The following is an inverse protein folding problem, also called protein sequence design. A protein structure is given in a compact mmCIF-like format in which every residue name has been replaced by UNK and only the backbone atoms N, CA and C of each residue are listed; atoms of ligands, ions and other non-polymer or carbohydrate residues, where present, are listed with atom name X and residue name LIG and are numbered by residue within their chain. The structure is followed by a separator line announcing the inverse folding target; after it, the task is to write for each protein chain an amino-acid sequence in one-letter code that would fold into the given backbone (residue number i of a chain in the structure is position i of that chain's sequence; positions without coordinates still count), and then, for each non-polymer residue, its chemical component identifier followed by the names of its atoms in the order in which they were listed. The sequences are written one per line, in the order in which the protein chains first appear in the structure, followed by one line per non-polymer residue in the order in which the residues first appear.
data_IF_618742942004
#
_entry.id   IF_618742942004
#
_cell.length_a   1.000
_cell.length_b   1.000
_cell.length_c   1.000
_cell.angle_alpha   90.00
_cell.angle_beta   90.00
_cell.angle_gamma   90.00
#
_symmetry.space_group_name_H-M   'P 1'
#
loop_
_entity.id
_entity.type
_entity.pdbx_description
1 polymer ?
#
# COMPACT_ATOMS: atom_id res chain seq x y z
N UNK A 1 42.35 -55.43 -18.52
CA UNK A 1 42.85 -54.24 -18.44
C UNK A 1 41.32 -52.93 -18.61
N UNK A 2 41.99 -52.13 -18.66
CA UNK A 2 42.75 -51.23 -17.72
C UNK A 2 41.44 -50.27 -16.84
N UNK A 3 41.81 -50.32 -15.52
CA UNK A 3 40.84 -49.36 -14.91
C UNK A 3 41.63 -47.82 -14.95
N UNK A 4 40.22 -46.97 -14.90
CA UNK A 4 40.15 -45.26 -14.60
C UNK A 4 39.68 -44.77 -13.71
N UNK A 5 39.78 -44.55 -12.66
CA UNK A 5 39.94 -44.04 -11.41
C UNK A 5 39.70 -42.89 -11.56
N UNK A 6 38.18 -42.46 -11.33
CA UNK A 6 37.99 -40.81 -11.24
C UNK A 6 38.10 -40.84 -9.97
N UNK A 7 39.45 -39.51 -9.69
CA UNK A 7 39.70 -38.91 -8.69
C UNK A 7 38.13 -37.62 -8.02
N UNK A 8 37.53 -37.73 -7.37
CA UNK A 8 36.42 -36.76 -6.97
C UNK A 8 36.95 -36.03 -5.69
N UNK A 9 37.30 -34.78 -5.92
CA UNK A 9 37.87 -34.12 -5.11
C UNK A 9 37.02 -33.44 -3.63
N UNK A 10 36.68 -34.15 -2.70
CA UNK A 10 36.05 -33.57 -1.81
C UNK A 10 37.13 -31.95 -1.00
N UNK A 11 36.47 -31.17 -1.55
CA UNK A 11 36.40 -29.73 -0.40
C UNK A 11 35.84 -30.27 0.50
N UNK A 12 36.44 -30.22 1.55
CA UNK A 12 35.85 -29.64 2.81
C UNK A 12 35.98 -28.56 3.16
N UNK A 13 35.15 -27.54 2.97
CA UNK A 13 35.02 -25.96 3.96
C UNK A 13 35.20 -26.15 5.56
N UNK A 14 36.42 -26.33 6.00
CA UNK A 14 35.93 -26.06 7.55
C UNK A 14 36.32 -24.04 7.88
N UNK A 15 35.10 -24.11 8.06
CA UNK A 15 35.48 -22.57 8.13
C UNK A 15 33.97 -22.19 9.69
N UNK A 16 34.62 -22.30 10.75
CA UNK A 16 33.73 -21.90 11.77
C UNK A 16 34.43 -20.27 11.72
N UNK A 17 33.30 -19.25 11.54
CA UNK A 17 32.87 -18.16 11.84
C UNK A 17 31.96 -18.12 12.36
N UNK A 18 31.69 -17.70 14.13
CA UNK A 18 30.74 -17.88 14.71
C UNK A 18 30.47 -16.05 14.74
N UNK A 19 29.61 -15.80 13.95
CA UNK A 19 28.71 -14.35 14.10
C UNK A 19 28.21 -14.27 15.47
N UNK A 20 28.43 -13.60 15.67
CA UNK A 20 28.13 -13.32 17.04
C UNK A 20 26.21 -12.77 17.44
N UNK A 21 25.66 -13.66 18.13
CA UNK A 21 23.86 -13.37 18.04
C UNK A 21 23.62 -12.56 18.79
N UNK A 22 24.45 -11.60 19.03
CA UNK A 22 23.59 -10.13 19.54
C UNK A 22 23.79 -9.15 18.91
N UNK A 23 22.35 -8.85 18.42
CA UNK A 23 21.86 -7.77 18.39
C UNK A 23 20.40 -7.95 17.34
N UNK A 24 19.38 -9.00 17.94
CA UNK A 24 17.93 -9.32 17.56
C UNK A 24 17.36 -8.44 18.76
N UNK A 25 17.23 -7.95 19.66
CA UNK A 25 16.69 -7.52 21.22
C UNK A 25 16.46 -5.67 20.52
N UNK A 26 15.78 -5.41 20.40
CA UNK A 26 14.88 -3.92 20.42
C UNK A 26 14.18 -3.67 19.24
N UNK A 27 13.54 -4.21 18.84
CA UNK A 27 12.07 -4.02 17.69
C UNK A 27 10.98 -3.50 18.98
N UNK A 28 10.54 -3.34 19.62
CA UNK A 28 10.01 -2.35 20.58
C UNK A 28 8.73 -1.96 19.71
N UNK A 29 8.09 -2.51 19.24
CA UNK A 29 6.59 -1.56 18.75
C UNK A 29 6.45 -0.94 19.84
N UNK A 30 6.53 0.40 19.06
CA UNK A 30 6.15 1.84 19.36
C UNK A 30 4.42 2.10 19.66
N UNK A 31 4.09 1.01 20.35
CA UNK A 31 2.18 1.31 20.16
C UNK A 31 2.29 2.85 20.88
N UNK A 32 1.39 3.49 19.89
CA UNK A 32 0.91 4.78 20.20
C UNK A 32 0.14 5.18 21.21
N UNK A 33 0.05 6.09 21.69
CA UNK A 33 -0.73 5.85 22.81
C UNK A 33 -2.12 6.09 22.81
N UNK A 34 -2.78 5.81 21.53
CA UNK A 34 -4.26 5.14 21.21
C UNK A 34 -4.33 3.62 21.55
N UNK A 35 -3.24 2.75 21.51
CA UNK A 35 -3.47 1.53 21.57
C UNK A 35 -3.50 0.74 19.91
N UNK A 36 -3.63 1.85 19.15
CA UNK A 36 -3.24 1.77 17.49
C UNK A 36 -1.78 1.66 17.06
N UNK A 37 -1.15 1.19 16.35
CA UNK A 37 0.56 1.28 15.87
C UNK A 37 0.41 2.38 14.82
N UNK A 38 1.33 2.99 14.90
CA UNK A 38 2.01 4.54 14.48
C UNK A 38 1.92 4.20 13.00
N UNK A 39 1.86 5.40 12.29
CA UNK A 39 2.99 5.27 10.96
C UNK A 39 3.89 4.99 10.96
N UNK A 40 5.03 4.71 10.56
CA UNK A 40 6.18 4.62 10.96
C UNK A 40 7.44 4.87 9.42
N UNK A 41 7.86 6.08 9.47
CA UNK A 41 8.84 6.11 8.52
C UNK A 41 10.08 5.73 8.87
N UNK A 42 10.91 4.48 8.20
CA UNK A 42 12.07 4.18 8.32
C UNK A 42 12.84 5.02 7.47
N UNK A 43 13.79 5.69 7.67
CA UNK A 43 14.87 6.18 7.44
C UNK A 43 16.16 5.19 6.69
N UNK A 44 17.32 5.94 5.82
CA UNK A 44 18.50 5.22 4.99
C UNK A 44 19.05 5.31 6.12
N UNK A 45 19.11 5.82 7.10
CA UNK A 45 20.35 5.50 8.27
C UNK A 45 19.75 4.59 8.77
N UNK A 46 18.73 3.85 9.25
CA UNK A 46 17.92 2.94 10.14
C UNK A 46 17.33 3.20 11.27
N UNK A 47 16.86 4.94 11.43
CA UNK A 47 16.65 4.86 12.25
C UNK A 47 14.75 4.81 12.03
N UNK A 48 13.67 4.45 12.97
CA UNK A 48 12.32 4.08 12.85
C UNK A 48 11.84 5.33 13.61
N UNK A 49 10.48 6.03 13.07
CA UNK A 49 9.87 7.08 13.67
C UNK A 49 8.37 6.87 13.44
N UNK A 50 8.05 7.01 14.53
CA UNK A 50 6.55 7.44 14.83
C UNK A 50 6.14 8.30 14.10
N UNK A 51 5.53 8.85 12.82
CA UNK A 51 4.96 9.73 12.53
C UNK A 51 3.46 10.53 13.20
N UNK A 52 2.64 9.71 14.12
CA UNK A 52 1.82 10.03 14.80
C UNK A 52 2.14 10.91 16.31
N UNK A 53 3.22 10.85 16.48
CA UNK A 53 4.01 11.18 17.86
C UNK A 53 4.58 12.10 17.81
N UNK A 54 5.15 12.55 16.05
CA UNK A 54 6.36 13.37 15.91
C UNK A 54 5.83 14.74 14.70
N UNK A 55 6.08 15.56 15.44
CA UNK A 55 5.74 17.14 14.32
C UNK A 55 6.70 17.50 14.35
N UNK A 56 6.91 18.37 13.05
CA UNK A 56 7.67 18.99 12.33
C UNK A 56 8.81 18.15 12.41
N UNK A 57 10.34 19.03 11.88
CA UNK A 57 11.66 19.27 10.90
C UNK A 57 11.69 17.09 11.41
N UNK A 58 12.29 16.02 10.20
CA UNK A 58 12.65 14.82 10.36
C UNK A 58 13.93 14.47 9.82
N UNK A 59 15.07 14.13 9.99
CA UNK A 59 16.14 13.67 9.81
C UNK A 59 17.18 14.91 9.58
N UNK A 60 18.78 14.04 9.65
CA UNK A 60 20.09 14.90 9.80
C UNK A 60 20.15 16.46 8.73
N UNK A 61 19.35 16.68 8.03
CA UNK A 61 19.13 17.52 6.75
C UNK A 61 17.83 18.61 6.90
N UNK A 62 16.77 18.51 7.52
CA UNK A 62 16.06 18.93 7.40
C UNK A 62 15.15 19.08 6.51
N UNK A 63 15.46 17.49 5.67
CA UNK A 63 14.64 18.04 4.20
C UNK A 63 13.31 16.88 4.33
N UNK A 64 12.70 17.07 5.43
CA UNK A 64 11.50 15.61 5.93
C UNK A 64 10.63 16.48 7.03
N UNK A 65 9.50 17.24 7.16
CA UNK A 65 8.39 17.96 7.41
C UNK A 65 7.14 17.12 7.93
N UNK A 66 7.05 16.79 8.70
CA UNK A 66 5.90 15.99 9.27
C UNK A 66 4.83 16.59 9.79
N UNK A 67 3.39 17.10 9.35
CA UNK A 67 2.17 17.31 10.27
C UNK A 67 1.46 16.02 10.49
N UNK A 68 1.16 15.95 11.57
CA UNK A 68 0.54 14.56 11.98
C UNK A 68 -1.11 15.13 12.17
N UNK A 69 -1.31 15.87 12.52
CA UNK A 69 -3.11 16.79 12.57
C UNK A 69 -3.42 16.69 10.99
N UNK A 70 -2.28 17.07 9.63
CA UNK A 70 -2.84 16.67 8.40
C UNK A 70 -2.72 15.43 7.74
N UNK A 71 -1.98 14.49 8.63
CA UNK A 71 -1.00 12.97 8.85
C UNK A 71 -0.20 13.22 7.21
N UNK A 72 0.51 13.85 7.28
CA UNK A 72 0.98 14.53 6.04
C UNK A 72 2.71 14.38 6.43
N UNK A 73 3.61 14.30 5.46
CA UNK A 73 5.05 14.41 5.47
C UNK A 73 4.99 14.85 3.89
N UNK A 74 5.82 15.72 3.73
CA UNK A 74 6.75 16.62 3.01
C UNK A 74 8.16 16.53 2.62
N UNK A 75 8.72 16.09 1.48
CA UNK A 75 10.03 16.10 1.24
C UNK A 75 10.54 17.28 0.34
N UNK A 76 11.38 18.07 0.50
CA UNK A 76 11.83 19.52 0.22
C UNK A 76 12.34 18.89 -1.16
N UNK A 77 11.78 20.13 -2.08
CA UNK A 77 12.23 19.94 -3.28
C UNK A 77 13.70 19.39 -3.71
N UNK A 78 14.34 18.50 -4.38
CA UNK A 78 15.42 18.31 -4.84
C UNK A 78 15.90 19.57 -5.44
N UNK A 79 17.35 19.59 -4.49
CA UNK A 79 18.06 21.49 -4.74
C UNK A 79 19.04 21.22 -5.76
N UNK A 80 19.23 19.71 -6.35
CA UNK A 80 20.30 19.40 -7.14
C UNK A 80 21.84 19.01 -6.77
N UNK A 81 21.83 18.19 -5.63
CA UNK A 81 22.89 17.63 -4.98
C UNK A 81 23.54 16.56 -5.41
N UNK A 82 24.51 15.93 -4.95
CA UNK A 82 24.67 14.60 -5.26
C UNK A 82 24.11 14.12 -5.13
N UNK A 83 23.56 12.88 -6.23
CA UNK A 83 22.72 11.90 -5.90
C UNK A 83 22.87 10.92 -5.05
N UNK A 84 22.58 11.04 -3.93
CA UNK A 84 22.61 9.69 -2.72
C UNK A 84 22.22 8.82 -3.02
N UNK A 85 21.95 7.72 -3.42
CA UNK A 85 20.39 6.55 -3.56
C UNK A 85 20.25 6.42 -2.11
N UNK A 86 19.21 7.41 -1.46
CA UNK A 86 19.05 7.13 0.19
C UNK A 86 17.61 6.87 -0.14
N UNK A 87 17.36 5.44 0.31
CA UNK A 87 16.03 4.81 0.44
C UNK A 87 15.26 5.27 1.95
N UNK A 88 13.60 5.72 1.84
CA UNK A 88 13.58 5.54 2.90
C UNK A 88 12.06 4.80 2.29
N UNK A 89 11.56 4.55 3.83
CA UNK A 89 10.23 3.64 3.50
C UNK A 89 9.26 4.01 4.91
N UNK A 90 7.65 3.96 4.11
CA UNK A 90 6.86 4.56 5.04
C UNK A 90 5.77 3.34 4.60
N UNK A 91 5.22 3.31 6.12
CA UNK A 91 4.63 1.74 6.78
C UNK A 91 3.54 2.42 7.60
N UNK A 92 2.05 2.18 6.81
CA UNK A 92 0.80 2.82 7.18
C UNK A 92 0.09 1.83 7.80
N UNK A 93 -0.43 1.32 9.17
CA UNK A 93 -0.73 0.29 9.83
C UNK A 93 -2.25 0.17 9.39
N UNK A 94 -2.85 -0.79 9.57
CA UNK A 94 -4.38 -0.86 9.54
C UNK A 94 -5.45 0.17 10.53
N UNK A 95 -6.18 0.31 9.67
CA UNK A 95 -6.68 1.81 10.33
C UNK A 95 -6.38 2.74 10.56
N UNK A 96 -5.05 2.96 9.86
CA UNK A 96 -4.63 4.63 9.67
C UNK A 96 -4.88 4.66 7.73
N UNK A 97 -4.41 5.54 7.48
CA UNK A 97 -4.19 6.43 6.17
C UNK A 97 -2.97 7.80 6.66
N UNK A 98 -2.22 7.72 5.58
CA UNK A 98 -1.34 8.94 5.17
C UNK A 98 -0.85 9.29 4.09
N UNK A 99 -0.70 10.70 4.21
CA UNK A 99 -0.05 11.64 3.05
C UNK A 99 1.61 11.62 2.55
N UNK A 100 2.01 11.69 1.32
CA UNK A 100 3.04 11.96 1.03
C UNK A 100 3.09 12.56 -0.05
N UNK A 101 4.28 13.84 0.75
CA UNK A 101 4.95 14.67 -1.09
C UNK A 101 6.32 14.33 -1.06
N UNK A 102 6.36 13.68 -2.03
CA UNK A 102 7.62 13.21 -2.57
C UNK A 102 8.77 14.30 -3.20
N UNK A 103 9.72 14.54 -3.33
CA UNK A 103 10.95 15.85 -3.28
C UNK A 103 10.50 15.99 -4.87
N UNK A 104 10.01 15.42 -6.02
CA UNK A 104 9.54 16.00 -7.42
C UNK A 104 8.29 16.82 -6.96
N UNK A 105 7.51 16.71 -5.83
CA UNK A 105 6.27 17.22 -5.86
C UNK A 105 5.26 16.73 -5.95
N UNK A 106 5.32 15.14 -6.32
CA UNK A 106 4.26 13.62 -6.83
C UNK A 106 3.48 13.71 -5.29
N UNK A 107 2.20 14.12 -5.01
CA UNK A 107 1.53 13.69 -3.75
C UNK A 107 0.81 12.26 -4.39
N UNK A 108 0.89 11.45 -2.77
CA UNK A 108 0.53 9.97 -2.48
C UNK A 108 0.08 9.96 -1.39
N UNK A 109 -1.35 9.32 -1.61
CA UNK A 109 -2.08 8.74 -0.42
C UNK A 109 -2.33 7.69 -0.35
N UNK A 110 -1.49 7.19 0.87
CA UNK A 110 -1.58 5.84 1.59
C UNK A 110 -2.69 5.39 1.96
N UNK A 111 -3.01 3.78 1.83
CA UNK A 111 -4.23 3.39 2.43
C UNK A 111 -3.97 2.95 3.29
N UNK A 112 -4.99 1.78 4.22
CA UNK A 112 -4.66 1.09 5.38
C UNK A 112 -3.39 0.08 5.07
N UNK A 113 -3.10 -0.47 5.67
CA UNK A 113 -2.03 -1.99 5.25
C UNK A 113 -1.31 -1.68 4.11
N UNK A 114 -0.39 -0.19 3.64
CA UNK A 114 0.38 -0.12 2.35
C UNK A 114 1.62 0.02 3.22
N UNK A 115 2.64 0.22 2.08
CA UNK A 115 4.25 -0.04 2.63
C UNK A 115 4.46 0.99 1.13
N UNK A 116 5.39 2.05 0.99
CA UNK A 116 5.96 2.55 -0.10
C UNK A 116 7.69 2.73 0.62
N UNK A 117 8.30 2.32 -0.32
CA UNK A 117 9.87 2.38 -0.32
C UNK A 117 10.13 3.32 -1.66
N UNK A 118 11.21 4.56 -1.16
CA UNK A 118 10.96 5.71 -2.59
C UNK A 118 12.52 5.99 -1.82
N UNK A 119 12.88 7.01 -2.80
CA UNK A 119 14.54 7.76 -2.79
C UNK A 119 14.38 8.74 -2.54
N UNK A 120 14.88 9.53 -1.31
CA UNK A 120 15.01 10.83 -0.59
C UNK A 120 14.80 12.28 -2.09
N UNK A 121 16.09 11.81 -3.02
CA UNK A 121 15.42 12.79 -4.19
C UNK A 121 15.48 11.70 -5.27
N UNK A 122 14.71 11.97 -6.33
CA UNK A 122 15.29 11.33 -7.41
C UNK A 122 16.20 11.39 -8.78
N UNK A 123 16.61 10.58 -9.16
CA UNK A 123 17.38 10.75 -10.33
C UNK A 123 16.86 10.85 -11.86
N UNK A 124 17.51 10.24 -12.53
CA UNK A 124 16.84 10.57 -13.95
C UNK A 124 15.60 9.52 -14.32
N UNK A 125 15.57 8.73 -13.05
CA UNK A 125 14.05 8.10 -13.43
C UNK A 125 14.12 8.17 -12.09
N UNK A 126 12.59 8.53 -11.75
CA UNK A 126 11.33 8.41 -10.50
C UNK A 126 10.52 6.91 -10.03
N UNK A 127 11.39 5.97 -9.04
CA UNK A 127 10.75 4.71 -8.92
C UNK A 127 10.60 5.08 -7.74
N UNK A 128 9.40 4.10 -7.43
CA UNK A 128 9.13 3.67 -6.20
C UNK A 128 8.58 2.72 -5.76
N UNK A 129 8.62 1.47 -5.05
CA UNK A 129 8.16 0.28 -4.35
C UNK A 129 6.86 0.06 -4.19
N UNK A 130 5.73 -0.41 -4.00
CA UNK A 130 4.64 -0.34 -3.23
C UNK A 130 3.91 -1.53 -2.83
N UNK A 131 3.67 -2.02 -1.52
CA UNK A 131 2.83 -2.82 -1.33
C UNK A 131 1.39 -2.30 -0.53
N UNK A 132 0.65 -3.01 -0.93
CA UNK A 132 -0.43 -2.21 -0.17
C UNK A 132 -1.80 -1.79 -1.27
N UNK A 133 -1.97 -0.43 -0.78
CA UNK A 133 -3.24 0.45 -1.94
C UNK A 133 -2.45 2.28 -1.80
N UNK A 134 -2.30 2.66 -2.56
CA UNK A 134 -1.79 3.76 -3.30
C UNK A 134 -2.74 4.94 -4.17
N UNK A 135 -3.26 6.30 -3.60
CA UNK A 135 -3.84 7.06 -4.95
C UNK A 135 -2.15 7.68 -5.33
N UNK A 136 -1.92 8.22 -6.40
CA UNK A 136 -0.90 8.88 -7.18
C UNK A 136 -0.92 9.67 -7.73
N UNK A 137 -1.22 11.45 -7.33
CA UNK A 137 -1.08 12.47 -8.56
C UNK A 137 0.06 12.51 -8.57
N UNK A 138 0.80 12.29 -9.85
CA UNK A 138 1.96 12.62 -10.51
C UNK A 138 2.62 14.23 -11.01
N UNK A 139 3.48 14.59 -10.43
CA UNK A 139 3.86 15.47 -11.34
C UNK A 139 4.46 15.35 -12.74
N UNK A 140 4.06 16.43 -13.13
CA UNK A 140 4.08 16.14 -15.22
C UNK A 140 6.04 16.11 -15.82
N UNK A 141 6.28 15.49 -15.94
CA UNK A 141 7.59 15.67 -16.39
C UNK A 141 7.98 14.26 -17.37
N UNK A 142 8.13 14.88 -19.01
CA UNK A 142 7.91 13.96 -19.87
C UNK A 142 9.51 13.75 -20.59
N UNK A 143 10.32 13.98 -19.58
CA UNK A 143 11.65 13.68 -19.57
C UNK A 143 12.55 12.61 -18.79
N UNK A 144 12.16 12.41 -17.64
CA UNK A 144 11.91 11.33 -16.72
C UNK A 144 10.72 10.84 -15.99
N UNK A 145 10.30 9.28 -16.27
CA UNK A 145 8.91 8.89 -16.37
C UNK A 145 8.89 8.28 -14.98
N UNK A 146 7.57 8.59 -14.19
CA UNK A 146 7.62 7.80 -12.77
C UNK A 146 6.84 6.64 -13.11
N UNK A 147 7.63 5.37 -11.79
CA UNK A 147 7.51 4.22 -12.04
C UNK A 147 7.37 3.38 -10.92
N UNK A 148 5.87 2.68 -10.80
CA UNK A 148 5.67 2.16 -9.44
C UNK A 148 6.00 0.86 -9.73
N UNK A 149 6.59 0.44 -8.60
CA UNK A 149 6.72 -1.46 -8.87
C UNK A 149 5.92 -1.81 -7.84
N UNK A 150 5.27 -2.83 -8.22
CA UNK A 150 3.97 -3.78 -7.60
C UNK A 150 4.06 -4.84 -7.96
N UNK A 151 5.37 -5.71 -6.93
CA UNK A 151 5.88 -6.97 -7.38
C UNK A 151 6.41 -7.08 -8.66
N UNK A 152 5.93 -7.88 -9.57
CA UNK A 152 6.19 -8.18 -11.24
C UNK A 152 5.63 -6.99 -11.82
N UNK A 153 4.74 -6.46 -11.26
CA UNK A 153 4.04 -5.28 -12.14
C UNK A 153 4.75 -4.02 -12.01
N UNK A 154 5.05 -2.84 -12.91
CA UNK A 154 5.60 -2.34 -13.30
C UNK A 154 4.04 -0.99 -13.99
N UNK A 155 4.07 0.03 -13.40
CA UNK A 155 3.31 1.19 -13.66
C UNK A 155 4.15 2.22 -13.98
N UNK A 156 3.84 2.81 -14.98
CA UNK A 156 4.44 3.98 -15.68
C UNK A 156 3.81 4.77 -16.18
N UNK A 157 4.48 5.87 -15.87
CA UNK A 157 3.40 7.55 -16.16
C UNK A 157 4.65 8.38 -16.41
N UNK A 158 4.37 9.64 -17.04
CA UNK A 158 4.66 10.88 -17.03
C UNK A 158 4.19 12.06 -16.73
N UNK A 159 3.15 11.73 -16.02
CA UNK A 159 2.09 12.90 -15.26
C UNK A 159 0.49 12.94 -14.98
N UNK A 160 -0.17 11.54 -14.04
CA UNK A 160 -0.77 11.53 -14.31
C UNK A 160 -2.18 11.01 -13.03
N UNK A 161 -3.00 10.83 -12.30
CA UNK A 161 -3.88 10.72 -11.64
C UNK A 161 -4.28 9.10 -11.60
N UNK A 162 -4.12 8.50 -10.47
CA UNK A 162 -4.23 6.98 -10.97
C UNK A 162 -4.31 6.21 -9.54
N UNK A 163 -4.55 4.92 -9.27
CA UNK A 163 -4.45 3.91 -7.93
C UNK A 163 -4.03 2.94 -8.24
N UNK A 164 -3.39 2.26 -7.45
CA UNK A 164 -2.70 1.03 -7.30
C UNK A 164 -3.16 0.49 -6.53
N UNK A 165 -3.70 -0.77 -6.46
CA UNK A 165 -3.85 -1.66 -5.45
C UNK A 165 -3.33 -3.29 -5.24
N UNK A 166 -2.66 -3.98 -4.42
CA UNK A 166 -2.09 -4.99 -4.18
C UNK A 166 -2.30 -6.20 -3.22
N UNK A 167 -3.54 -5.36 -2.56
CA UNK A 167 -3.59 -5.89 -1.27
C UNK A 167 -4.57 -7.01 -1.27
N UNK A 168 -5.26 -7.13 -2.95
CA UNK A 168 -6.10 -8.45 -3.20
C UNK A 168 -4.98 -9.20 -3.72
N UNK A 169 -5.63 -10.48 -3.13
CA UNK A 169 -4.45 -11.92 -3.34
C UNK A 169 -3.81 -12.51 -4.85
N UNK A 170 -2.89 -12.32 -5.21
CA UNK A 170 -2.27 -12.63 -6.17
C UNK A 170 -2.75 -11.35 -7.42
N UNK A 171 -3.36 -10.71 -7.24
CA UNK A 171 -3.61 -9.54 -7.81
C UNK A 171 -3.29 -8.18 -7.92
N UNK A 172 -2.95 -7.62 -8.34
CA UNK A 172 -2.34 -6.07 -9.16
C UNK A 172 -3.88 -5.10 -9.47
N UNK A 173 -4.19 -4.65 -9.28
CA UNK A 173 -5.24 -3.38 -9.93
C UNK A 173 -4.95 -1.96 -10.01
N UNK A 174 -4.65 -1.82 -11.35
CA UNK A 174 -4.50 0.07 -11.59
C UNK A 174 -5.89 0.32 -12.28
N UNK A 175 -5.88 1.52 -11.85
CA UNK A 175 -7.08 2.29 -12.16
C UNK A 175 -6.99 3.47 -12.62
N UNK A 176 -6.54 4.00 -13.89
CA UNK A 176 -6.66 5.33 -14.36
C UNK A 176 -7.72 6.42 -14.20
N UNK A 177 -7.66 7.60 -13.67
CA UNK A 177 -7.78 8.42 -13.10
C UNK A 177 -8.22 9.40 -14.72
N UNK A 178 -7.08 10.13 -14.47
CA UNK A 178 -6.47 11.35 -15.78
C UNK A 178 -5.31 10.88 -16.34
N UNK A 179 -5.08 11.48 -17.06
CA UNK A 179 -3.66 11.25 -18.58
C UNK A 179 -3.52 9.34 -18.58
N UNK A 180 -2.68 9.38 -19.14
CA UNK A 180 -2.24 7.69 -19.39
C UNK A 180 -1.41 6.77 -18.93
N UNK A 181 -1.68 5.78 -18.13
CA UNK A 181 -0.97 4.86 -17.82
C UNK A 181 -0.35 3.98 -18.83
N UNK A 182 0.83 3.48 -18.44
CA UNK A 182 1.45 2.38 -19.09
C UNK A 182 1.64 0.87 -17.82
N UNK A 183 1.47 0.02 -18.25
CA UNK A 183 0.91 -1.07 -17.37
C UNK A 183 1.84 -2.65 -17.81
N UNK A 184 3.01 -2.73 -16.92
CA UNK A 184 3.73 -3.92 -17.76
C UNK A 184 4.07 -4.85 -17.32
N UNK A 185 4.17 -6.06 -17.28
CA UNK A 185 3.92 -7.43 -16.04
C UNK A 185 5.38 -8.39 -16.67
N UNK A 186 6.38 -8.17 -15.86
CA UNK A 186 7.10 -9.30 -15.85
C UNK A 186 7.62 -8.74 -17.05
N UNK A 187 8.01 -8.03 -17.88
CA UNK A 187 8.65 -7.38 -19.16
C UNK A 187 7.97 -8.27 -20.13
N UNK A 188 7.14 -8.61 -20.07
CA UNK A 188 6.40 -9.50 -21.43
C UNK A 188 5.06 -9.38 -21.76
N UNK A 189 4.36 -8.60 -21.10
CA UNK A 189 3.00 -7.72 -21.78
C UNK A 189 3.09 -6.45 -21.01
N UNK A 190 2.39 -5.44 -21.93
CA UNK A 190 2.22 -4.32 -21.68
C UNK A 190 0.85 -3.80 -22.54
N UNK A 191 0.33 -2.99 -21.91
CA UNK A 191 -1.19 -2.29 -21.70
C UNK A 191 -0.84 -0.86 -21.52
N UNK A 192 -2.02 -0.18 -22.63
CA UNK A 192 -1.73 1.42 -21.97
C UNK A 192 -3.64 1.87 -21.59
N UNK A 193 -3.26 2.50 -20.64
CA UNK A 193 -4.86 2.75 -20.38
C UNK A 193 -5.34 4.12 -20.76
N UNK A 194 -6.61 4.03 -20.65
CA UNK A 194 -7.12 5.56 -20.92
C UNK A 194 -8.23 5.62 -19.46
N UNK A 195 -8.42 7.01 -19.26
CA UNK A 195 -9.53 7.24 -18.06
C UNK A 195 -10.59 6.58 -17.93
N UNK A 196 -10.73 6.18 -16.81
CA UNK A 196 -11.63 5.32 -16.27
C UNK A 196 -11.62 3.53 -16.69
N UNK A 197 -10.23 3.31 -17.41
CA UNK A 197 -10.20 1.77 -17.13
C UNK A 197 -9.30 1.17 -16.25
N UNK A 198 -9.76 -0.07 -15.47
CA UNK A 198 -8.90 -0.63 -14.62
C UNK A 198 -7.86 -1.72 -15.24
N UNK A 199 -6.69 -1.94 -15.25
CA UNK A 199 -6.19 -3.35 -15.67
C UNK A 199 -5.95 -3.88 -14.39
N UNK A 200 -6.44 -5.44 -14.41
CA UNK A 200 -6.38 -6.15 -13.21
C UNK A 200 -5.06 -7.14 -13.72
N UNK A 201 -4.25 -7.24 -12.89
CA UNK A 201 -2.88 -8.05 -13.76
C UNK A 201 -2.71 -9.84 -12.80
N UNK A 202 -3.39 -10.57 -12.96
CA UNK A 202 -3.07 -12.13 -12.30
C UNK A 202 -2.01 -12.81 -13.35
N UNK A 203 -1.03 -13.63 -12.16
CA UNK A 203 -0.16 -13.99 -12.97
C UNK A 203 0.51 -13.20 -13.62
N UNK A 204 0.71 -13.90 -15.07
CA UNK A 204 1.18 -12.94 -16.38
C UNK A 204 0.32 -12.53 -17.26
N UNK A 205 -1.16 -12.60 -16.89
CA UNK A 205 -2.22 -11.71 -17.58
C UNK A 205 -2.67 -10.78 -17.47
N UNK A 206 -2.83 -10.13 -17.81
CA UNK A 206 -3.30 -8.13 -17.89
C UNK A 206 -4.74 -7.84 -18.62
N UNK A 207 -6.05 -7.84 -17.81
CA UNK A 207 -7.15 -7.73 -18.28
C UNK A 207 -7.44 -6.24 -18.06
N UNK A 208 -8.38 -6.08 -19.10
CA UNK A 208 -8.46 -4.40 -19.16
C UNK A 208 -10.07 -4.14 -19.59
N UNK A 209 -10.63 -3.35 -18.81
CA UNK A 209 -11.86 -3.18 -18.07
C UNK A 209 -12.71 -1.88 -17.51
N UNK A 210 -13.39 -1.42 -18.31
CA UNK A 210 -14.35 -0.17 -18.15
C UNK A 210 -14.84 -0.07 -16.66
N UNK A 211 -14.81 0.73 -16.03
CA UNK A 211 -14.92 0.81 -14.55
C UNK A 211 -15.81 2.10 -14.19
N UNK A 212 -16.52 2.10 -12.98
CA UNK A 212 -16.54 3.54 -12.20
C UNK A 212 -15.13 3.52 -11.10
N UNK A 213 -14.45 4.52 -11.55
CA UNK A 213 -13.64 5.26 -10.79
C UNK A 213 -13.40 5.57 -9.75
N UNK A 214 -14.77 5.87 -9.02
CA UNK A 214 -14.96 6.12 -7.71
C UNK A 214 -15.04 5.09 -6.68
N UNK A 215 -15.45 3.71 -6.86
CA UNK A 215 -14.93 2.08 -6.39
C UNK A 215 -13.81 2.28 -6.09
N UNK A 216 -12.57 2.55 -6.77
CA UNK A 216 -11.24 2.58 -6.09
C UNK A 216 -11.13 3.48 -5.75
N UNK A 217 -11.34 4.85 -5.44
CA UNK A 217 -10.55 6.15 -5.18
C UNK A 217 -11.54 6.73 -4.24
N UNK A 218 -13.03 6.45 -3.38
CA UNK A 218 -13.62 6.89 -2.58
C UNK A 218 -12.86 7.18 -1.41
N UNK A 219 -12.15 5.96 -0.96
CA UNK A 219 -10.91 6.06 -0.02
C UNK A 219 -10.69 7.08 0.30
N UNK A 220 -10.06 7.77 -0.30
CA UNK A 220 -9.50 9.16 -0.29
C UNK A 220 -10.22 9.91 0.39
N UNK A 221 -11.39 10.40 0.02
CA UNK A 221 -12.44 11.16 0.10
C UNK A 221 -12.87 10.57 1.63
N UNK A 222 -12.51 9.65 2.69
CA UNK A 222 -12.48 9.19 3.59
C UNK A 222 -14.07 8.55 4.27
N UNK A 223 -14.35 7.93 2.74
CA UNK A 223 -15.70 7.28 2.43
C UNK A 223 -15.29 5.78 2.65
N UNK A 224 -16.17 4.70 2.27
CA UNK A 224 -16.32 3.27 2.19
C UNK A 224 -17.74 3.84 0.79
N UNK A 225 -17.34 3.62 -0.42
CA UNK A 225 -18.29 3.35 -1.46
C UNK A 225 -18.65 1.72 -1.85
N UNK A 226 -19.95 1.36 -1.78
CA UNK A 226 -20.02 0.38 -2.29
C UNK A 226 -21.14 0.68 -3.29
N UNK A 227 -20.87 -0.23 -4.56
CA UNK A 227 -21.90 -0.44 -5.73
C UNK A 227 -22.47 -1.80 -6.10
N UNK A 228 -23.43 -2.30 -5.62
CA UNK A 228 -23.67 -4.08 -5.86
C UNK A 228 -22.71 -4.55 -5.54
N UNK A 229 -21.84 -4.53 -4.34
CA UNK A 229 -21.14 -5.06 -3.73
C UNK A 229 -21.64 -5.98 -2.88
N UNK A 230 -20.76 -7.25 -3.00
CA UNK A 230 -21.38 -8.67 -2.53
C UNK A 230 -21.09 -8.03 -0.57
N UNK A 231 -21.78 -8.69 0.10
CA UNK A 231 -21.51 -8.26 1.85
C UNK A 231 -20.19 -9.26 1.81
N UNK A 232 -19.54 -10.31 1.53
CA UNK A 232 -18.13 -10.32 1.90
C UNK A 232 -17.34 -9.44 1.47
N UNK A 233 -17.33 -9.12 0.16
CA UNK A 233 -16.23 -7.77 -0.24
C UNK A 233 -16.91 -6.34 0.72
N UNK A 234 -17.79 -6.39 1.22
CA UNK A 234 -17.59 -4.83 2.13
C UNK A 234 -17.31 -5.44 3.43
N UNK A 235 -17.75 -6.70 4.06
CA UNK A 235 -16.91 -6.97 5.59
C UNK A 235 -15.92 -7.05 5.63
N UNK A 236 -15.23 -7.77 4.41
CA UNK A 236 -13.44 -7.50 4.29
C UNK A 236 -12.75 -6.33 4.92
N UNK A 237 -13.55 -5.23 3.65
CA UNK A 237 -12.98 -3.99 3.54
C UNK A 237 -13.59 -3.25 5.15
N UNK A 238 -14.45 -3.47 5.87
CA UNK A 238 -15.02 -2.97 6.81
C UNK A 238 -13.82 -3.59 7.92
N UNK A 239 -13.19 -5.15 8.38
CA UNK A 239 -12.34 -5.59 8.83
C UNK A 239 -11.56 -5.05 9.23
N UNK A 240 -10.55 -4.77 7.63
CA UNK A 240 -9.36 -3.98 7.38
C UNK A 240 -9.45 -2.91 7.93
N UNK A 241 -10.35 -2.17 7.85
CA UNK A 241 -10.37 -0.79 8.41
C UNK A 241 -10.25 -0.64 9.77
N UNK A 242 -11.58 -1.07 10.54
CA UNK A 242 -11.32 -1.45 12.12
C UNK A 242 -10.68 -1.72 12.69
N UNK A 243 -9.65 -2.76 12.25
CA UNK A 243 -8.89 -4.09 13.36
C UNK A 243 -9.80 -4.42 13.46
N UNK A 244 -10.92 -5.75 13.21
CA UNK A 244 -11.85 -6.18 13.55
C UNK A 244 -11.70 -7.87 12.67
N UNK A 245 -12.20 -8.91 13.23
CA UNK A 245 -12.83 -9.94 12.24
C UNK A 245 -14.04 -10.28 12.16
N UNK A 246 -14.52 -10.65 10.68
CA UNK A 246 -15.79 -10.98 10.16
C UNK A 246 -15.80 -12.31 10.27
N UNK A 247 -17.55 -12.49 10.74
CA UNK A 247 -17.20 -14.35 10.76
C UNK A 247 -18.39 -14.52 9.87
N UNK A 248 -18.53 -15.06 9.16
CA UNK A 248 -20.07 -15.56 8.37
C UNK A 248 -20.79 -16.75 8.91
N UNK A 249 -22.01 -16.69 9.94
CA UNK A 249 -22.73 -17.77 10.78
C UNK A 249 -23.61 -18.04 9.23
N UNK A 250 -24.08 -17.44 8.52
CA UNK A 250 -24.90 -17.46 7.81
C UNK A 250 -24.57 -17.40 6.24
N UNK A 251 -23.79 -18.37 5.83
CA UNK A 251 -23.33 -18.55 4.37
C UNK A 251 -24.29 -17.88 2.99
N UNK A 252 -25.43 -17.98 3.57
CA UNK A 252 -26.56 -17.51 2.15
C UNK A 252 -25.99 -15.98 2.21
N UNK A 253 -25.94 -14.73 2.95
CA UNK A 253 -25.98 -13.53 3.13
C UNK A 253 -24.53 -13.45 2.21
N UNK A 254 -23.47 -14.09 2.35
CA UNK A 254 -22.18 -13.37 1.51
C UNK A 254 -22.49 -12.79 0.13
N UNK A 255 -23.07 -13.57 -0.32
CA UNK A 255 -23.98 -12.82 -2.11
C UNK A 255 -24.69 -11.61 -2.16
N UNK A 256 -25.24 -11.32 -0.97
CA UNK A 256 -25.91 -9.76 -0.86
C UNK A 256 -25.34 -8.93 -1.43
N UNK A 257 -26.14 -8.40 -2.30
CA UNK A 257 -25.59 -7.17 -2.51
C UNK A 257 -26.15 -6.00 -2.03
N UNK A 258 -25.67 -5.08 -1.76
CA UNK A 258 -25.43 -3.88 -1.06
C UNK A 258 -24.80 -2.43 -1.93
N UNK A 259 -25.50 -1.68 -1.63
CA UNK A 259 -25.00 -0.05 -2.50
C UNK A 259 -25.18 0.96 -1.40
N UNK A 260 -24.19 1.82 -1.20
CA UNK A 260 -24.10 3.12 -0.67
C UNK A 260 -23.03 3.69 0.13
N UNK A 261 -23.12 5.07 0.38
CA UNK A 261 -21.95 5.55 0.80
C UNK A 261 -21.59 5.64 2.30
N UNK A 262 -20.72 5.19 2.93
CA UNK A 262 -20.58 5.07 4.35
C UNK A 262 -19.39 5.67 4.87
N UNK A 263 -19.38 6.69 5.91
CA UNK A 263 -18.26 7.48 5.93
C UNK A 263 -16.98 7.07 7.46
N UNK A 264 -16.07 6.77 7.10
CA UNK A 264 -14.89 5.98 7.50
C UNK A 264 -14.49 6.74 9.16
N UNK A 265 -15.03 7.68 9.33
CA UNK A 265 -15.04 8.30 10.42
C UNK A 265 -15.94 7.89 11.54
N UNK A 266 -16.94 7.09 11.11
CA UNK A 266 -17.98 6.70 11.67
C UNK A 266 -17.39 5.40 13.07
N UNK A 267 -17.94 5.01 13.71
CA UNK A 267 -17.56 4.01 14.58
C UNK A 267 -18.72 2.51 13.72
N UNK A 268 -17.96 1.37 13.40
CA UNK A 268 -18.13 0.26 13.30
C UNK A 268 -19.88 -0.10 13.35
N UNK A 269 -20.53 0.13 14.62
CA UNK A 269 -21.46 0.06 15.09
C UNK A 269 -22.33 0.44 14.12
N UNK A 270 -21.96 1.72 14.31
CA UNK A 270 -22.73 2.69 13.74
C UNK A 270 -22.65 2.40 12.10
N UNK A 271 -21.87 1.88 11.25
CA UNK A 271 -21.87 1.58 10.01
C UNK A 271 -22.43 0.73 9.90
N UNK A 272 -22.61 -0.50 10.94
CA UNK A 272 -23.00 -1.61 10.74
C UNK A 272 -24.75 -2.07 11.27
N UNK A 273 -24.86 -0.89 11.74
CA UNK A 273 -26.34 -0.45 11.82
C UNK A 273 -27.23 -0.04 10.82
N UNK A 274 -26.22 0.89 10.03
CA UNK A 274 -26.76 1.82 8.72
C UNK A 274 -27.03 0.07 7.25
N UNK A 275 -26.27 -0.26 7.81
CA UNK A 275 -26.33 -1.79 6.75
C UNK A 275 -27.45 -2.46 7.11
N UNK A 276 -27.76 -2.90 8.03
CA UNK A 276 -29.05 -3.34 8.47
C UNK A 276 -30.18 -2.80 8.32
N UNK A 277 -30.21 -1.59 8.03
CA UNK A 277 -31.55 -1.02 7.66
C UNK A 277 -32.30 -1.02 6.42
N UNK A 278 -30.76 -1.32 5.71
CA UNK A 278 -31.47 -1.35 4.35
C UNK A 278 -31.23 -3.08 3.95
N UNK A 279 -30.88 -4.12 4.61
CA UNK A 279 -30.22 -5.13 4.07
C UNK A 279 -31.30 -6.36 5.12
N UNK A 280 -31.55 -7.51 4.93
CA UNK A 280 -31.93 -8.64 6.39
C UNK A 280 -31.05 -9.30 6.54
N UNK A 281 -30.16 -8.71 7.00
CA UNK A 281 -28.66 -9.29 7.32
C UNK A 281 -28.29 -8.25 9.02
N UNK A 282 -28.40 -9.21 10.23
CA UNK A 282 -28.11 -9.11 11.36
C UNK A 282 -26.83 -8.87 11.71
N UNK A 283 -25.88 -8.17 12.59
CA UNK A 283 -24.65 -8.04 12.72
C UNK A 283 -24.83 -8.33 14.42
N UNK A 284 -23.78 -9.23 15.13
CA UNK A 284 -23.47 -9.27 16.32
C UNK A 284 -22.06 -8.96 16.74
N UNK A 285 -21.34 -7.96 17.41
CA UNK A 285 -20.06 -7.85 17.73
C UNK A 285 -19.85 -8.19 19.23
N UNK A 286 -18.79 -8.81 19.35
CA UNK A 286 -18.23 -9.30 20.33
C UNK A 286 -16.61 -9.77 20.22
N UNK A 287 -15.92 -8.87 21.43
CA UNK A 287 -14.34 -9.02 21.62
C UNK A 287 -13.82 -8.73 20.03
N UNK A 288 -13.96 -7.76 19.40
CA UNK A 288 -14.14 -7.27 17.50
C UNK A 288 -14.22 -8.59 16.82
N UNK A 289 -14.52 -9.37 16.88
CA UNK A 289 -15.06 -10.51 16.55
C UNK A 289 -16.87 -10.08 16.15
N UNK A 290 -17.19 -9.53 14.63
CA UNK A 290 -18.29 -9.46 14.15
C UNK A 290 -19.14 -11.05 13.54
N UNK A 291 -19.57 -11.40 14.00
CA UNK A 291 -20.78 -12.16 13.66
C UNK A 291 -21.73 -11.35 12.22
N UNK A 292 -21.74 -11.84 11.26
CA UNK A 292 -22.65 -11.94 10.62
C UNK A 292 -23.49 -13.45 9.74
N UNK A 293 -25.16 -12.82 10.03
CA UNK A 293 -26.29 -13.33 10.03
C UNK A 293 -27.20 -13.45 9.19
#
# INVERSE_FOLDING_TARGET
FPCFATFTSFYLWRGEDQAPAEKLADAQETVGQSGRPGVILSLSDGRRIDLSAREGKIGAGEEVVNHPENKQLFYAADQGGEKISRMNRLDVPQGAEYHLVLSDGTRVWMNARSRLVYPVAFGDTREVELEGEAYFEVTRDENRPFIVHAGQVAVKVLGTEFNVNTCRKQKVQTVLVKGSVQVENGGKREVVLRPGELAETVGTQIRVTQVNVRKYTAWREGVFYFEEADLEEIMTELADWYCVQAVFTDQTVRTRKFSGVLERSETIENVLKKIERTTSVHFTIQQGIIQVK
#
